data_IF_045753855659
#
_entry.id   IF_045753855659
#
_cell.length_a   1.000
_cell.length_b   1.000
_cell.length_c   1.000
_cell.angle_alpha   90.00
_cell.angle_beta   90.00
_cell.angle_gamma   90.00
#
_symmetry.space_group_name_H-M   'P 1'
#
loop_
_entity.id
_entity.type
_entity.pdbx_description
1 polymer ?
#
# COMPACT_ATOMS: atom_id res chain seq x y z
N UNK A 1 8.84 9.99 24.45
CA UNK A 1 8.43 10.26 22.50
C UNK A 1 7.70 11.25 22.31
N UNK A 2 7.76 11.92 21.19
CA UNK A 2 7.53 13.18 20.94
C UNK A 2 6.07 12.38 20.31
N UNK A 3 4.83 13.33 20.21
CA UNK A 3 3.85 12.63 19.34
C UNK A 3 4.08 13.04 17.63
N UNK A 4 3.55 12.45 16.61
CA UNK A 4 3.69 11.82 15.33
C UNK A 4 2.36 11.78 14.82
N UNK A 5 2.40 12.75 13.67
CA UNK A 5 1.12 13.33 13.01
C UNK A 5 1.34 13.23 11.35
N UNK A 6 0.48 12.86 10.66
CA UNK A 6 -0.34 13.04 9.52
C UNK A 6 -0.70 14.13 9.13
N UNK A 7 0.29 14.85 8.54
CA UNK A 7 -0.11 16.32 8.16
C UNK A 7 -0.99 16.06 6.86
N UNK A 8 -0.65 15.48 5.79
CA UNK A 8 -1.39 15.22 4.82
C UNK A 8 -0.84 14.39 3.54
N UNK A 9 -1.76 14.10 2.68
CA UNK A 9 -1.63 13.13 1.94
C UNK A 9 -1.63 12.95 0.01
N UNK A 10 -1.27 12.67 -0.48
CA UNK A 10 -1.32 12.41 -2.16
C UNK A 10 -0.86 11.24 -2.65
N UNK A 11 -1.36 11.21 -4.21
CA UNK A 11 -1.14 9.76 -4.72
C UNK A 11 -1.22 10.07 -6.22
N UNK A 12 -0.46 9.44 -7.23
CA UNK A 12 -0.92 9.30 -8.76
C UNK A 12 -2.60 8.51 -8.86
N UNK A 13 -3.50 8.78 -10.13
CA UNK A 13 -4.07 7.77 -10.16
C UNK A 13 -3.16 6.16 -10.17
N UNK A 14 -3.96 5.15 -9.87
CA UNK A 14 -3.31 3.68 -10.22
C UNK A 14 -3.71 3.27 -11.57
N UNK A 15 -2.79 3.16 -12.32
CA UNK A 15 -2.80 2.14 -13.78
C UNK A 15 -2.99 1.50 -14.21
N UNK A 16 -3.46 0.43 -14.65
CA UNK A 16 -3.33 -0.96 -14.75
C UNK A 16 -1.88 -1.22 -15.17
N UNK A 17 -1.53 -2.28 -15.43
CA UNK A 17 -0.42 -2.81 -16.14
C UNK A 17 -0.87 -2.41 -17.66
N UNK A 18 0.39 -1.74 -17.96
CA UNK A 18 0.47 -1.59 -19.46
C UNK A 18 -0.42 -0.52 -19.78
N UNK A 19 -1.13 0.57 -18.79
CA UNK A 19 -2.21 1.49 -19.25
C UNK A 19 -1.33 2.87 -18.92
N UNK A 20 -2.53 3.88 -18.92
CA UNK A 20 -1.90 5.37 -18.82
C UNK A 20 -0.71 5.85 -18.43
N UNK A 21 -0.05 4.71 -17.36
CA UNK A 21 1.13 4.79 -16.36
C UNK A 21 2.54 4.30 -16.82
N UNK A 22 2.13 3.23 -17.73
CA UNK A 22 3.13 2.27 -18.44
C UNK A 22 4.42 3.13 -18.74
N UNK A 23 4.38 4.12 -19.62
CA UNK A 23 5.67 4.96 -19.84
C UNK A 23 6.32 6.02 -19.42
N UNK A 24 5.38 6.09 -18.19
CA UNK A 24 5.92 6.66 -17.03
C UNK A 24 7.09 6.07 -15.93
N UNK A 25 8.31 6.66 -15.83
CA UNK A 25 9.75 6.16 -14.88
C UNK A 25 8.95 5.87 -13.55
N UNK A 26 9.35 4.91 -12.99
CA UNK A 26 8.98 4.85 -11.56
C UNK A 26 9.16 6.06 -10.50
N UNK A 27 11.21 6.72 -10.99
CA UNK A 27 11.67 7.89 -10.06
C UNK A 27 10.78 8.75 -10.78
N UNK A 28 10.41 9.25 -11.96
CA UNK A 28 9.42 10.63 -12.14
C UNK A 28 7.83 10.63 -11.43
N UNK A 29 6.98 9.15 -11.30
CA UNK A 29 5.82 8.87 -10.54
C UNK A 29 6.21 9.31 -8.90
N UNK A 30 7.35 8.86 -8.33
CA UNK A 30 7.61 9.30 -7.02
C UNK A 30 8.29 10.66 -7.14
N UNK A 31 8.64 11.36 -8.03
CA UNK A 31 9.04 13.01 -7.96
C UNK A 31 7.52 13.35 -8.11
N UNK A 32 6.76 13.08 -9.30
CA UNK A 32 5.50 13.98 -9.09
C UNK A 32 4.66 14.12 -7.83
N UNK A 33 4.43 12.95 -6.68
CA UNK A 33 3.93 12.92 -5.75
C UNK A 33 4.63 13.70 -4.29
N UNK A 34 5.88 13.71 -4.37
CA UNK A 34 7.12 14.91 -3.76
C UNK A 34 6.60 16.55 -4.06
N UNK A 35 6.67 16.84 -5.40
CA UNK A 35 6.20 17.75 -5.64
C UNK A 35 4.90 18.82 -5.71
N UNK A 36 4.06 17.35 -5.97
CA UNK A 36 2.64 17.89 -5.52
C UNK A 36 2.13 17.91 -4.20
N UNK A 37 2.93 17.46 -3.21
CA UNK A 37 3.13 17.42 -2.01
C UNK A 37 4.05 19.25 -1.17
N UNK A 38 4.72 19.06 -1.43
CA UNK A 38 5.51 20.43 -1.25
C UNK A 38 4.82 21.55 -2.20
N UNK A 39 4.42 21.36 -3.18
CA UNK A 39 3.46 22.67 -3.76
C UNK A 39 1.70 23.23 -3.44
N UNK A 40 1.56 22.21 -2.09
CA UNK A 40 0.70 22.64 -1.25
C UNK A 40 0.78 23.03 -0.06
N UNK A 41 2.49 23.67 -0.19
CA UNK A 41 2.71 23.96 1.14
C UNK A 41 3.75 25.47 0.50
N UNK A 42 3.35 26.45 0.20
CA UNK A 42 3.99 27.46 -0.94
C UNK A 42 5.09 28.32 -0.37
N UNK A 43 4.89 28.10 1.33
CA UNK A 43 5.70 28.99 2.04
C UNK A 43 6.50 27.71 2.83
N UNK A 44 6.41 26.99 2.82
CA UNK A 44 7.25 25.84 3.36
C UNK A 44 8.85 26.14 2.84
N UNK A 45 9.61 26.31 3.54
CA UNK A 45 11.49 26.26 3.19
C UNK A 45 11.74 24.73 3.37
N UNK A 46 11.66 24.29 2.10
CA UNK A 46 11.89 22.77 1.61
C UNK A 46 13.29 21.72 2.33
N UNK A 47 13.93 23.27 3.07
CA UNK A 47 15.35 22.56 3.72
C UNK A 47 14.80 22.49 4.71
N UNK A 48 13.47 22.31 5.24
CA UNK A 48 12.96 22.07 6.81
C UNK A 48 12.78 20.28 6.77
N UNK A 49 12.77 19.78 5.34
CA UNK A 49 12.45 18.74 5.08
C UNK A 49 13.53 17.79 5.71
N UNK A 50 13.72 16.85 6.92
CA UNK A 50 14.48 16.52 7.09
C UNK A 50 15.37 15.40 6.37
N UNK A 51 14.12 14.58 5.94
CA UNK A 51 14.26 13.42 5.08
C UNK A 51 13.17 12.90 4.54
N UNK A 52 13.25 12.17 3.11
CA UNK A 52 12.62 11.86 2.19
C UNK A 52 12.78 10.10 2.59
N UNK A 53 11.84 9.10 2.93
CA UNK A 53 11.19 7.49 3.05
C UNK A 53 10.43 6.81 1.91
N UNK A 54 11.16 6.78 1.17
CA UNK A 54 9.76 5.95 0.43
C UNK A 54 10.20 4.01 0.30
N UNK A 55 8.80 3.55 0.01
CA UNK A 55 9.01 2.35 0.12
C UNK A 55 9.15 2.28 -1.37
N UNK A 56 9.87 0.67 -1.78
CA UNK A 56 9.86 -0.13 -3.16
C UNK A 56 9.91 -1.38 -3.23
N UNK A 57 8.88 -1.94 -3.86
CA UNK A 57 9.08 -3.05 -3.50
C UNK A 57 10.37 -3.92 -5.08
N UNK A 58 10.63 -3.61 -5.76
CA UNK A 58 11.38 -4.64 -6.80
C UNK A 58 12.61 -3.87 -7.08
N UNK A 59 12.84 -2.30 -6.76
CA UNK A 59 14.29 -1.66 -6.91
C UNK A 59 15.30 -2.37 -7.84
N UNK A 60 14.50 -3.04 -9.08
CA UNK A 60 15.50 -3.70 -9.77
C UNK A 60 16.02 -3.15 -11.03
N UNK A 61 15.39 -1.43 -11.45
CA UNK A 61 15.85 -0.91 -12.88
C UNK A 61 15.89 0.60 -12.51
N UNK A 62 14.29 1.03 -12.73
CA UNK A 62 15.07 3.10 -13.07
C UNK A 62 14.62 3.29 -11.65
N UNK A 63 14.12 2.88 -10.58
CA UNK A 63 14.25 3.16 -9.43
C UNK A 63 15.77 3.49 -9.04
N UNK A 64 16.64 2.70 -9.27
CA UNK A 64 18.08 2.86 -9.09
C UNK A 64 18.23 3.10 -7.76
N UNK A 65 18.35 1.94 -6.99
CA UNK A 65 18.32 1.56 -5.75
C UNK A 65 17.89 2.67 -4.72
N UNK A 66 17.79 3.66 -4.69
CA UNK A 66 17.25 4.47 -3.94
C UNK A 66 16.64 5.63 -4.29
N UNK A 67 15.49 5.05 -4.92
CA UNK A 67 14.28 6.06 -5.52
C UNK A 67 14.61 6.98 -4.82
N UNK A 68 14.18 6.96 -3.49
CA UNK A 68 13.66 8.22 -2.67
C UNK A 68 14.89 9.20 -2.80
N UNK A 69 15.65 9.20 -2.68
CA UNK A 69 16.99 10.27 -3.16
C UNK A 69 16.75 10.72 -4.75
N UNK A 70 17.02 9.82 -5.75
CA UNK A 70 16.50 10.10 -7.08
C UNK A 70 15.39 10.74 -7.02
N UNK A 71 13.72 10.26 -6.62
CA UNK A 71 12.65 11.07 -6.88
C UNK A 71 12.38 13.13 -6.26
N UNK A 72 13.47 12.86 -5.04
CA UNK A 72 13.46 14.08 -4.04
C UNK A 72 14.49 15.32 -5.04
N UNK A 73 15.28 14.52 -5.81
CA UNK A 73 16.20 15.54 -6.47
C UNK A 73 15.39 15.80 -7.75
N UNK A 74 14.78 15.00 -8.25
CA UNK A 74 14.13 15.30 -9.78
C UNK A 74 12.96 15.83 -9.08
N UNK A 75 12.65 15.79 -8.11
CA UNK A 75 11.27 17.11 -7.43
C UNK A 75 11.56 18.41 -7.15
N UNK A 76 12.86 18.59 -6.89
CA UNK A 76 13.60 19.74 -6.87
C UNK A 76 13.88 20.42 -5.55
N UNK A 77 13.92 19.37 -4.44
CA UNK A 77 14.44 19.19 -3.12
C UNK A 77 15.55 19.57 -3.31
N UNK A 78 16.20 20.44 -2.00
CA UNK A 78 17.57 20.68 -1.80
C UNK A 78 18.30 19.68 -1.84
N UNK A 79 19.45 20.04 -2.08
CA UNK A 79 20.69 18.41 -2.34
C UNK A 79 21.11 18.28 -0.82
N UNK A 80 20.25 19.21 0.27
CA UNK A 80 20.96 18.36 1.54
C UNK A 80 19.85 17.70 1.96
N UNK A 81 18.79 17.61 1.71
CA UNK A 81 17.53 16.46 2.13
C UNK A 81 18.00 15.20 1.74
N UNK A 82 17.95 14.16 2.40
CA UNK A 82 18.57 13.01 2.73
C UNK A 82 17.25 12.17 2.49
N UNK A 83 17.80 10.89 1.71
CA UNK A 83 16.42 9.86 1.21
C UNK A 83 16.81 8.39 1.43
N UNK A 84 16.00 7.67 1.76
CA UNK A 84 16.22 6.36 2.49
C UNK A 84 15.14 5.47 1.96
N UNK A 85 15.18 4.34 1.03
CA UNK A 85 14.17 3.50 0.24
C UNK A 85 13.99 2.42 1.04
N UNK A 86 12.83 1.89 1.79
CA UNK A 86 13.00 0.66 2.33
C UNK A 86 12.08 -0.17 1.36
N UNK A 87 11.99 -1.64 1.62
CA UNK A 87 11.32 -2.74 1.35
C UNK A 87 10.67 -3.65 2.17
N UNK A 88 9.30 -3.46 1.99
CA UNK A 88 8.56 -4.69 2.72
C UNK A 88 7.81 -5.18 2.06
N UNK A 89 7.94 -5.02 0.66
CA UNK A 89 7.05 -5.93 -0.12
C UNK A 89 5.98 -5.00 -0.20
N UNK A 90 4.67 -5.71 -0.49
CA UNK A 90 3.54 -4.57 -0.58
C UNK A 90 3.25 -3.59 0.82
N UNK A 91 3.87 -3.44 2.21
CA UNK A 91 3.78 -2.70 3.12
C UNK A 91 4.68 -1.55 2.99
N UNK A 92 5.91 -1.52 1.68
CA UNK A 92 6.66 -0.66 2.03
C UNK A 92 6.57 0.99 2.28
N UNK A 93 5.56 1.14 2.06
CA UNK A 93 5.47 2.46 2.28
C UNK A 93 4.66 3.00 3.35
N UNK A 94 4.00 1.95 3.92
CA UNK A 94 3.43 1.87 5.41
C UNK A 94 4.30 1.52 6.46
N UNK A 95 5.51 0.97 5.79
CA UNK A 95 6.70 0.52 6.58
C UNK A 95 7.83 2.26 6.18
N UNK A 96 8.03 2.84 5.81
CA UNK A 96 8.43 4.29 5.82
C UNK A 96 7.52 4.74 6.45
N UNK A 97 6.78 4.66 6.70
CA UNK A 97 5.43 5.65 7.45
C UNK A 97 6.34 5.30 9.02
N UNK A 98 6.43 3.82 9.10
CA UNK A 98 6.94 3.75 10.47
C UNK A 98 8.12 3.92 10.75
N UNK A 99 8.74 3.80 9.78
CA UNK A 99 10.51 4.49 10.20
C UNK A 99 10.14 5.98 10.77
N UNK A 100 9.58 6.77 9.67
CA UNK A 100 9.42 7.93 9.66
C UNK A 100 8.92 8.50 11.19
N UNK A 101 8.25 7.55 11.62
CA UNK A 101 7.41 8.03 13.01
C UNK A 101 8.27 7.46 13.95
N UNK A 102 9.26 6.91 13.89
CA UNK A 102 10.57 6.62 14.83
C UNK A 102 11.44 7.71 15.05
N UNK A 103 11.52 8.46 13.95
CA UNK A 103 12.88 9.28 13.47
C UNK A 103 12.23 10.25 14.62
N UNK A 104 10.90 10.82 14.09
CA UNK A 104 9.90 12.03 14.09
C UNK A 104 9.96 11.77 16.37
N UNK A 105 9.47 10.25 16.61
CA UNK A 105 8.86 10.01 17.65
C UNK A 105 10.42 10.27 19.02
N UNK A 106 11.61 10.20 18.17
CA UNK A 106 12.92 10.08 18.99
C UNK A 106 13.71 11.47 19.50
N UNK A 107 13.01 12.28 18.48
CA UNK A 107 13.32 13.60 18.30
C UNK A 107 14.87 13.86 17.42
N UNK A 108 14.79 12.95 16.44
CA UNK A 108 15.89 13.16 15.92
C UNK A 108 15.39 13.89 14.39
N UNK A 109 14.09 13.99 13.63
CA UNK A 109 13.97 14.17 13.06
C UNK A 109 12.32 15.22 13.75
N UNK A 110 11.69 16.36 12.12
CA UNK A 110 10.96 17.04 12.72
C UNK A 110 9.53 16.84 11.97
N UNK A 111 10.08 17.06 10.25
CA UNK A 111 8.98 16.81 9.36
C UNK A 111 10.23 15.83 8.28
N UNK A 112 9.26 14.71 8.30
CA UNK A 112 9.97 13.31 6.96
C UNK A 112 8.57 13.68 6.04
N UNK A 113 9.01 13.60 4.58
CA UNK A 113 8.43 13.29 3.37
C UNK A 113 8.08 11.76 3.28
N UNK A 114 7.28 11.09 3.80
CA UNK A 114 7.27 9.51 3.14
C UNK A 114 6.56 9.14 2.22
N UNK A 115 6.80 7.66 1.45
CA UNK A 115 6.07 7.79 0.80
C UNK A 115 6.26 6.19 -0.09
N UNK A 116 5.75 6.19 -1.46
CA UNK A 116 6.50 4.90 -2.15
C UNK A 116 5.85 5.04 -3.51
N UNK A 117 6.45 3.70 -4.29
CA UNK A 117 6.57 4.26 -5.80
C UNK A 117 6.56 2.66 -6.69
N UNK A 118 5.60 2.01 -7.29
CA UNK A 118 5.94 0.95 -7.94
C UNK A 118 5.40 1.21 -9.49
N UNK A 119 6.17 0.94 -10.44
CA UNK A 119 5.76 0.51 -11.51
C UNK A 119 5.80 -0.80 -12.27
N UNK A 120 4.87 -1.49 -12.09
CA UNK A 120 4.75 -3.30 -12.79
C UNK A 120 5.08 -3.30 -13.97
N UNK A 121 4.52 -2.04 -15.01
CA UNK A 121 4.60 -1.98 -16.20
C UNK A 121 6.23 -2.17 -16.49
N UNK A 122 7.29 -0.92 -16.41
CA UNK A 122 8.63 -0.87 -16.13
C UNK A 122 9.48 -1.54 -15.59
N UNK A 123 8.62 -3.07 -14.91
CA UNK A 123 10.04 -3.91 -14.13
C UNK A 123 10.65 -4.92 -15.09
N UNK A 124 11.76 -4.48 -15.14
CA UNK A 124 12.90 -5.41 -16.04
C UNK A 124 13.16 -6.86 -15.68
N UNK A 125 13.97 -7.31 -16.76
CA UNK A 125 14.13 -8.50 -16.88
C UNK A 125 15.84 -8.86 -16.48
N UNK A 126 16.00 -9.35 -15.79
CA UNK A 126 17.35 -9.70 -14.84
C UNK A 126 17.88 -10.70 -15.48
N UNK A 127 19.37 -10.80 -15.58
CA UNK A 127 20.36 -12.20 -16.26
C UNK A 127 20.93 -12.64 -14.69
N UNK A 128 21.40 -13.50 -14.34
CA UNK A 128 21.88 -14.00 -13.65
C UNK A 128 23.64 -14.18 -14.29
N UNK A 129 24.29 -13.32 -13.64
CA UNK A 129 25.64 -13.51 -14.38
C UNK A 129 26.54 -15.19 -14.34
N UNK A 130 26.90 -15.70 -15.68
CA UNK A 130 27.29 -16.45 -15.57
C UNK A 130 28.88 -17.11 -14.57
N UNK A 131 28.13 -18.57 -14.15
CA UNK A 131 29.32 -18.57 -12.81
C UNK A 131 30.78 -18.94 -13.58
N UNK A 132 31.11 -19.29 -14.95
CA UNK A 132 31.91 -19.82 -15.37
C UNK A 132 32.69 -18.45 -16.52
N UNK A 133 33.66 -18.51 -17.01
CA UNK A 133 33.92 -17.43 -18.19
C UNK A 133 33.77 -18.19 -19.61
N UNK A 134 33.59 -17.74 -20.15
CA UNK A 134 32.88 -17.93 -21.50
C UNK A 134 31.79 -19.00 -21.64
N UNK A 135 30.72 -18.74 -21.10
CA UNK A 135 29.52 -19.73 -20.85
C UNK A 135 29.44 -19.80 -22.22
N UNK A 136 29.26 -21.31 -22.65
CA UNK A 136 28.66 -22.20 -24.30
C UNK A 136 27.47 -21.91 -23.97
N UNK A 137 26.65 -21.89 -23.16
CA UNK A 137 24.77 -21.99 -23.13
C UNK A 137 24.20 -20.90 -23.17
N UNK A 138 23.07 -21.08 -23.16
CA UNK A 138 21.95 -19.50 -23.11
C UNK A 138 21.74 -19.26 -21.81
N UNK A 139 21.58 -18.01 -21.57
CA UNK A 139 21.21 -17.09 -20.24
C UNK A 139 19.48 -17.51 -20.66
N UNK A 140 18.87 -17.46 -19.24
CA UNK A 140 17.44 -17.30 -18.94
C UNK A 140 17.71 -15.94 -18.74
N UNK A 141 16.38 -15.07 -19.05
CA UNK A 141 15.74 -13.65 -18.25
C UNK A 141 15.15 -14.14 -17.72
N UNK A 142 14.66 -13.58 -16.50
CA UNK A 142 13.96 -13.96 -15.02
C UNK A 142 13.02 -12.61 -15.22
N UNK A 143 11.49 -12.68 -15.07
CA UNK A 143 11.14 -11.48 -15.05
C UNK A 143 11.18 -10.33 -13.80
N UNK A 144 11.37 -9.54 -13.33
CA UNK A 144 10.73 -8.77 -12.05
C UNK A 144 9.71 -8.06 -11.69
N UNK A 145 8.81 -8.22 -12.73
CA UNK A 145 7.20 -7.97 -12.67
C UNK A 145 6.56 -8.14 -11.40
N UNK A 146 6.38 -9.84 -11.11
CA UNK A 146 5.36 -10.22 -10.19
C UNK A 146 5.93 -11.74 -9.74
N UNK A 147 6.08 -11.92 -8.61
CA UNK A 147 6.30 -13.18 -7.67
C UNK A 147 7.84 -13.42 -7.35
N UNK A 148 8.56 -14.42 -7.14
CA UNK A 148 9.84 -14.89 -6.36
C UNK A 148 10.43 -14.59 -7.56
N UNK A 149 11.69 -14.23 -7.55
CA UNK A 149 12.89 -14.89 -8.74
C UNK A 149 14.11 -15.00 -7.68
N UNK A 150 14.45 -16.23 -8.63
CA UNK A 150 16.40 -16.31 -8.15
C UNK A 150 16.33 -16.73 -6.48
N UNK A 151 15.28 -18.14 -6.54
CA UNK A 151 14.75 -18.24 -5.13
C UNK A 151 16.05 -19.28 -4.85
N UNK A 152 16.37 -19.06 -3.67
CA UNK A 152 17.82 -19.87 -3.00
C UNK A 152 17.36 -20.88 -3.01
N UNK A 153 17.79 -22.48 -3.52
CA UNK A 153 17.55 -23.52 -3.78
C UNK A 153 17.18 -24.18 -2.19
N UNK A 154 17.60 -23.77 -1.13
CA UNK A 154 17.57 -24.24 0.61
C UNK A 154 16.15 -23.74 1.03
N UNK A 155 15.38 -22.85 0.13
CA UNK A 155 14.23 -22.48 0.80
C UNK A 155 13.14 -23.52 0.55
N UNK A 156 12.56 -24.23 1.64
CA UNK A 156 11.39 -24.66 1.60
C UNK A 156 10.46 -24.27 0.38
N UNK A 157 9.70 -25.04 -0.55
CA UNK A 157 9.28 -24.54 -1.72
C UNK A 157 7.67 -24.24 -1.45
N UNK A 158 7.11 -25.02 -0.29
CA UNK A 158 5.96 -24.36 0.09
C UNK A 158 5.49 -23.02 0.51
N UNK A 159 6.93 -22.07 1.18
CA UNK A 159 7.16 -20.63 1.39
C UNK A 159 7.58 -19.70 0.04
N UNK A 160 7.75 -20.35 -1.11
CA UNK A 160 7.85 -19.12 -2.76
C UNK A 160 6.72 -19.82 -3.19
N UNK A 161 5.96 -20.48 -2.84
CA UNK A 161 4.68 -20.36 -4.21
C UNK A 161 4.11 -19.21 -4.42
N UNK A 162 3.54 -19.07 -5.25
CA UNK A 162 3.00 -17.95 -6.30
C UNK A 162 2.15 -17.42 -4.83
N UNK A 163 2.01 -16.45 -4.97
CA UNK A 163 0.88 -16.02 -4.08
C UNK A 163 -0.45 -15.71 -4.44
N UNK A 164 -1.15 -16.27 -5.03
CA UNK A 164 -2.06 -16.77 -5.73
C UNK A 164 -2.66 -18.02 -5.37
N UNK A 165 -1.46 -19.25 -5.28
CA UNK A 165 -0.93 -20.29 -4.86
C UNK A 165 -1.71 -20.47 -3.11
N UNK A 166 -0.84 -18.96 -2.50
CA UNK A 166 -0.61 -18.85 -1.57
C UNK A 166 -2.00 -19.00 -0.43
N UNK A 167 -2.81 -17.56 -1.77
CA UNK A 167 -4.11 -17.73 -1.04
C UNK A 167 -5.43 -18.77 -1.43
N UNK A 168 -4.68 -19.34 -2.46
CA UNK A 168 -5.59 -20.55 -2.00
C UNK A 168 -5.38 -21.66 -1.21
N UNK A 169 -4.14 -21.65 -0.62
CA UNK A 169 -3.84 -22.65 0.32
C UNK A 169 -4.73 -21.10 1.42
N UNK A 170 -4.55 -20.66 1.91
CA UNK A 170 -5.24 -19.78 2.98
C UNK A 170 -6.97 -20.37 2.50
N UNK A 171 -7.82 -20.09 1.03
CA UNK A 171 -8.98 -20.36 0.92
C UNK A 171 -8.93 -22.20 1.63
N UNK A 172 -8.47 -22.95 1.60
CA UNK A 172 -8.88 -24.48 1.91
C UNK A 172 -8.63 -24.28 3.92
N UNK A 173 -7.53 -23.39 4.12
CA UNK A 173 -7.43 -23.64 5.77
C UNK A 173 -8.71 -23.16 6.33
N UNK A 174 -9.48 -22.01 5.98
CA UNK A 174 -10.12 -21.22 6.33
C UNK A 174 -11.60 -21.27 5.76
N UNK A 175 -11.61 -22.23 4.69
CA UNK A 175 -12.86 -22.18 4.13
C UNK A 175 -13.66 -21.46 3.12
N UNK A 176 -12.99 -20.40 2.72
CA UNK A 176 -13.63 -19.71 2.12
C UNK A 176 -14.31 -19.80 0.80
N UNK A 177 -15.73 -19.49 1.07
CA UNK A 177 -16.48 -19.61 -0.52
C UNK A 177 -16.08 -18.66 -1.92
N UNK A 178 -15.99 -19.52 -2.70
CA UNK A 178 -15.66 -18.31 -4.33
C UNK A 178 -16.75 -17.03 -3.70
N UNK A 179 -18.45 -17.51 -3.77
CA UNK A 179 -19.03 -16.13 -3.57
C UNK A 179 -18.92 -15.36 -2.89
N UNK A 180 -18.10 -15.68 -1.41
CA UNK A 180 -18.24 -14.72 -0.56
C UNK A 180 -16.83 -13.76 -0.97
N UNK A 181 -16.05 -14.53 -1.69
CA UNK A 181 -14.80 -13.86 -2.42
C UNK A 181 -15.39 -12.82 -3.55
N UNK A 182 -16.67 -13.35 -3.98
CA UNK A 182 -16.91 -12.15 -5.29
C UNK A 182 -17.62 -11.04 -5.04
N UNK A 183 -18.41 -11.69 -3.86
CA UNK A 183 -19.27 -10.44 -3.10
C UNK A 183 -18.75 -9.69 -2.94
N UNK A 184 -17.69 -9.69 -2.50
CA UNK A 184 -16.42 -8.49 -1.54
C UNK A 184 -16.20 -8.23 -2.76
N UNK A 185 -15.68 -8.62 -3.67
CA UNK A 185 -14.77 -7.91 -4.98
C UNK A 185 -15.97 -6.84 -6.08
N UNK A 186 -17.00 -7.33 -5.48
CA UNK A 186 -18.33 -6.10 -6.30
C UNK A 186 -17.97 -5.38 -5.12
N UNK A 187 -18.52 -5.33 -3.82
CA UNK A 187 -18.54 -4.17 -3.25
C UNK A 187 -17.32 -3.21 -3.59
N UNK A 188 -16.10 -3.93 -3.08
CA UNK A 188 -14.61 -3.01 -3.58
C UNK A 188 -14.79 -2.05 -4.40
N UNK A 189 -15.48 -2.10 -5.33
CA UNK A 189 -15.84 -1.62 -7.04
C UNK A 189 -16.65 -0.95 -6.60
N UNK A 190 -17.94 -0.97 -5.96
CA UNK A 190 -19.18 -0.06 -5.80
C UNK A 190 -18.60 1.33 -4.98
N UNK A 191 -18.12 0.45 -3.53
CA UNK A 191 -17.49 1.32 -2.80
C UNK A 191 -16.48 2.73 -3.76
N UNK A 192 -15.65 1.63 -4.44
CA UNK A 192 -14.44 2.95 -4.87
C UNK A 192 -15.01 4.02 -6.25
N UNK A 193 -16.28 3.67 -7.17
CA UNK A 193 -17.15 4.36 -7.74
C UNK A 193 -17.71 5.48 -7.23
N UNK A 194 -18.73 4.72 -5.96
CA UNK A 194 -19.02 5.94 -5.41
C UNK A 194 -18.16 6.79 -4.52
N UNK A 195 -16.81 6.52 -4.13
CA UNK A 195 -15.93 7.60 -3.42
C UNK A 195 -15.96 8.30 -4.41
N UNK A 196 -15.48 8.10 -5.80
CA UNK A 196 -14.75 8.87 -6.76
C UNK A 196 -16.15 9.91 -7.29
N UNK A 197 -17.36 9.50 -7.60
CA UNK A 197 -18.39 10.49 -7.60
C UNK A 197 -18.75 11.45 -6.67
N UNK A 198 -18.36 10.71 -5.46
CA UNK A 198 -19.23 12.13 -4.53
C UNK A 198 -17.88 12.75 -3.68
N UNK A 199 -16.62 12.61 -5.19
CA UNK A 199 -15.27 13.59 -4.81
C UNK A 199 -14.13 13.81 -3.75
N UNK A 200 -14.66 12.43 -2.99
CA UNK A 200 -13.44 11.88 -1.83
C UNK A 200 -12.22 11.90 -2.28
N UNK A 201 -11.88 11.59 -3.63
CA UNK A 201 -10.25 11.34 -3.93
C UNK A 201 -9.66 12.82 -4.39
N UNK A 202 -10.68 14.22 -4.95
CA UNK A 202 -10.34 15.64 -5.34
C UNK A 202 -8.64 15.87 -4.84
N UNK A 203 -9.45 15.62 -3.57
CA UNK A 203 -7.75 16.55 -2.43
C UNK A 203 -6.88 14.90 -2.04
N UNK A 204 -7.20 14.34 -2.97
CA UNK A 204 -6.06 12.92 -2.60
C UNK A 204 -5.10 12.65 -3.90
N UNK A 205 -6.02 12.29 -4.99
CA UNK A 205 -5.20 12.32 -6.56
C UNK A 205 -4.89 13.29 -7.18
N UNK A 206 -3.78 13.45 -7.65
CA UNK A 206 -2.68 14.01 -8.51
C UNK A 206 -2.45 13.73 -10.04
N UNK A 207 -3.28 14.17 -10.69
CA UNK A 207 -3.14 14.26 -12.32
C UNK A 207 -1.34 13.60 -12.64
N UNK A 208 -1.22 12.70 -13.59
CA UNK A 208 0.29 12.88 -14.41
C UNK A 208 -0.08 12.20 -15.68
N UNK A 209 0.26 13.62 -16.30
CA UNK A 209 -0.37 13.61 -17.99
C UNK A 209 -2.13 13.55 -18.38
N UNK A 210 -2.22 12.87 -19.00
CA UNK A 210 -3.68 12.53 -19.22
C UNK A 210 -4.14 11.19 -17.79
N UNK A 211 -3.57 10.70 -17.50
CA UNK A 211 -3.81 9.75 -16.38
C UNK A 211 -4.77 10.53 -15.01
N UNK A 212 -5.95 10.81 -14.72
CA UNK A 212 -6.62 11.53 -13.97
C UNK A 212 -7.42 10.95 -12.79
N UNK A 213 -7.58 9.49 -13.25
CA UNK A 213 -8.45 8.55 -12.36
C UNK A 213 -8.09 7.49 -12.39
N UNK A 214 -8.69 6.51 -11.18
CA UNK A 214 -8.11 4.63 -11.06
C UNK A 214 -8.80 4.36 -12.57
N UNK A 215 -7.60 3.47 -13.27
CA UNK A 215 -8.18 2.74 -14.00
C UNK A 215 -8.74 1.33 -14.11
N UNK A 216 -8.53 0.32 -13.09
CA UNK A 216 -9.26 -0.62 -12.83
C UNK A 216 -10.59 -0.73 -12.32
N UNK A 217 -11.06 0.49 -11.73
CA UNK A 217 -12.42 0.31 -11.38
C UNK A 217 -13.91 0.16 -12.59
N UNK A 218 -14.21 -0.76 -12.00
CA UNK A 218 -15.91 -1.54 -12.93
C UNK A 218 -16.95 -1.49 -12.08
N UNK A 219 -17.70 -0.64 -11.90
CA UNK A 219 -19.11 -0.21 -10.99
C UNK A 219 -20.55 -1.46 -11.79
N UNK A 220 -19.85 -1.84 -12.82
CA UNK A 220 -20.91 -2.84 -13.81
C UNK A 220 -20.97 -4.08 -12.93
N UNK A 221 -19.72 -4.39 -12.39
CA UNK A 221 -19.53 -5.96 -11.74
C UNK A 221 -20.30 -6.14 -10.84
N UNK A 222 -20.66 -7.84 -11.02
CA UNK A 222 -22.13 -8.22 -10.34
C UNK A 222 -21.30 -9.49 -10.27
N UNK A 223 -21.56 -10.34 -8.69
CA UNK A 223 -21.50 -11.58 -8.59
C UNK A 223 -21.81 -12.40 -9.70
N UNK A 224 -22.73 -12.30 -10.16
CA UNK A 224 -22.59 -13.75 -11.48
C UNK A 224 -21.86 -13.26 -12.66
N UNK A 225 -21.29 -12.03 -12.64
CA UNK A 225 -20.48 -11.85 -13.81
C UNK A 225 -19.12 -12.18 -13.53
N UNK A 226 -18.93 -11.97 -12.14
CA UNK A 226 -17.66 -12.66 -11.59
C UNK A 226 -17.69 -14.00 -11.54
N UNK A 227 -18.96 -14.84 -10.98
CA UNK A 227 -18.93 -16.07 -11.08
C UNK A 227 -18.32 -17.10 -12.26
N UNK A 228 -18.32 -16.70 -13.30
CA UNK A 228 -18.01 -16.86 -15.19
C UNK A 228 -16.51 -16.92 -15.15
N UNK A 229 -16.07 -15.77 -14.19
CA UNK A 229 -14.58 -15.97 -13.87
C UNK A 229 -13.77 -16.81 -13.89
N UNK A 230 -12.72 -17.59 -14.78
CA UNK A 230 -11.93 -18.30 -14.74
C UNK A 230 -10.82 -18.27 -13.64
N UNK A 231 -10.47 -19.53 -13.18
CA UNK A 231 -9.88 -19.65 -11.76
C UNK A 231 -8.21 -19.62 -12.52
N UNK A 232 -7.41 -18.37 -12.02
CA UNK A 232 -5.94 -18.30 -12.51
C UNK A 232 -5.04 -19.31 -11.77
N UNK A 233 -5.05 -19.50 -10.42
CA UNK A 233 -3.68 -20.57 -10.13
C UNK A 233 -3.85 -21.78 -9.97
N UNK A 234 -5.34 -22.21 -9.54
CA UNK A 234 -5.52 -23.76 -9.70
C UNK A 234 -6.74 -24.17 -10.45
N UNK A 235 -6.44 -24.88 -11.52
CA UNK A 235 -7.35 -25.45 -12.47
C UNK A 235 -8.44 -26.01 -12.00
N UNK A 236 -8.57 -26.71 -10.90
CA UNK A 236 -9.44 -27.86 -10.23
C UNK A 236 -9.50 -27.07 -8.87
N UNK A 237 -10.52 -27.19 -8.48
CA UNK A 237 -10.81 -26.46 -6.84
C UNK A 237 -10.29 -25.20 -6.20
N UNK A 238 -9.74 -24.22 -7.63
CA UNK A 238 -9.26 -22.75 -7.40
C UNK A 238 -10.63 -21.74 -7.33
N UNK A 239 -10.41 -21.33 -6.54
CA UNK A 239 -11.85 -19.88 -6.53
C UNK A 239 -10.56 -18.83 -6.75
N UNK A 240 -9.54 -18.22 -6.85
CA UNK A 240 -8.85 -16.96 -7.00
C UNK A 240 -9.35 -16.42 -8.66
N UNK A 241 -9.31 -15.30 -8.99
CA UNK A 241 -9.99 -14.99 -10.11
C UNK A 241 -9.20 -13.62 -10.70
N UNK A 242 -9.07 -13.36 -11.42
CA UNK A 242 -8.69 -11.79 -11.99
C UNK A 242 -10.03 -10.98 -12.00
N UNK A 243 -11.17 -11.32 -11.21
CA UNK A 243 -11.84 -10.38 -10.85
C UNK A 243 -12.08 -10.14 -9.00
N UNK A 244 -11.28 -11.23 -8.46
CA UNK A 244 -11.31 -10.95 -7.12
C UNK A 244 -9.77 -10.64 -6.13
N UNK A 245 -9.04 -11.09 -6.93
CA UNK A 245 -7.76 -10.11 -6.50
C UNK A 245 -7.72 -8.89 -7.22
N UNK A 246 -6.30 -8.52 -6.51
CA UNK A 246 -6.01 -6.78 -6.94
C UNK A 246 -4.89 -6.83 -8.40
N UNK A 247 -5.60 -6.12 -8.80
CA UNK A 247 -4.59 -5.82 -10.63
C UNK A 247 -2.90 -5.88 -10.24
N UNK A 248 -2.35 -6.02 -11.22
CA UNK A 248 -0.99 -5.62 -11.81
C UNK A 248 -1.19 -3.93 -11.95
N UNK A 249 -0.11 -2.81 -10.92
CA UNK A 249 -0.47 -1.59 -11.21
C UNK A 249 0.77 -0.95 -11.21
N UNK A 250 0.57 0.30 -12.07
CA UNK A 250 1.69 1.37 -11.57
C UNK A 250 0.77 2.40 -10.80
N UNK A 251 2.15 3.35 -9.93
CA UNK A 251 1.06 4.76 -9.06
C UNK A 251 2.78 4.97 -8.10
N UNK A 252 2.14 5.87 -7.70
CA UNK A 252 3.00 6.35 -6.61
C UNK A 252 2.13 6.81 -5.28
N UNK A 253 2.51 7.44 -4.11
CA UNK A 253 2.01 8.14 -3.12
C UNK A 253 2.77 8.34 -2.09
N UNK A 254 2.36 9.42 -1.55
CA UNK A 254 3.31 10.32 -0.26
C UNK A 254 2.34 10.74 0.57
N UNK A 255 2.81 10.77 1.73
CA UNK A 255 2.36 11.16 3.40
C UNK A 255 3.03 12.17 3.88
N UNK A 256 2.88 12.94 4.54
CA UNK A 256 3.77 14.43 4.83
C UNK A 256 3.61 13.93 6.70
N UNK A 257 4.56 13.26 7.31
CA UNK A 257 4.68 13.16 8.25
C UNK A 257 5.64 14.02 9.04
N UNK A 258 5.30 14.52 10.64
CA UNK A 258 5.93 15.56 11.63
C UNK A 258 5.50 14.96 12.90
N UNK A 259 6.34 16.22 13.60
CA UNK A 259 6.26 16.03 15.28
C UNK A 259 5.20 17.71 14.90
N UNK A 260 4.55 17.70 16.27
CA UNK A 260 3.59 18.56 16.59
C UNK A 260 4.50 20.11 16.23
N UNK A 261 5.31 20.50 16.25
CA UNK A 261 6.14 21.58 15.95
C UNK A 261 6.39 21.54 14.27
N UNK A 262 5.75 20.30 13.57
CA UNK A 262 5.65 20.28 12.14
C UNK A 262 4.68 21.37 11.53
N UNK A 263 3.40 22.01 12.41
CA UNK A 263 2.41 22.55 12.47
C UNK A 263 2.71 24.52 11.85
N UNK A 264 3.63 24.98 13.03
CA UNK A 264 4.29 25.84 12.90
C UNK A 264 5.00 26.06 11.13
N UNK A 265 5.99 25.16 11.21
CA UNK A 265 6.62 24.72 10.05
C UNK A 265 6.22 24.98 8.88
N UNK A 266 4.53 24.26 8.31
CA UNK A 266 3.33 23.88 7.63
C UNK A 266 2.86 25.29 7.50
N UNK A 267 2.07 25.80 8.43
CA UNK A 267 0.97 26.68 8.77
C UNK A 267 -0.02 25.61 8.81
N UNK A 268 -0.43 24.94 9.11
CA UNK A 268 -1.06 23.82 8.56
C UNK A 268 -1.48 22.90 10.24
N UNK A 269 -2.69 22.32 10.23
CA UNK A 269 -2.99 21.68 11.43
C UNK A 269 -2.82 20.26 11.06
N UNK A 270 -2.09 19.08 11.41
CA UNK A 270 -2.62 17.54 11.64
C UNK A 270 -4.05 17.20 11.22
N UNK A 271 -3.52 16.12 9.90
CA UNK A 271 -5.01 15.29 9.91
C UNK A 271 -5.04 14.00 10.97
N UNK A 272 -4.39 13.53 11.36
CA UNK A 272 -4.22 12.31 12.15
C UNK A 272 -3.08 12.20 13.44
N UNK A 273 -3.16 11.95 14.33
CA UNK A 273 -2.25 11.60 15.67
C UNK A 273 -1.69 9.92 15.03
N UNK A 274 -0.62 9.67 14.76
CA UNK A 274 -0.11 8.12 14.87
C UNK A 274 0.18 7.30 16.18
N UNK A 275 -1.15 6.52 16.82
CA UNK A 275 -1.07 6.33 18.05
C UNK A 275 -0.21 5.07 18.51
N UNK A 276 -0.08 4.25 17.51
CA UNK A 276 0.42 3.21 17.48
C UNK A 276 1.11 2.50 16.11
N UNK A 277 2.01 1.38 16.28
CA UNK A 277 2.56 0.45 15.17
C UNK A 277 2.00 -1.08 15.54
N UNK A 278 2.38 -1.82 14.68
CA UNK A 278 1.80 -3.50 14.90
C UNK A 278 2.88 -3.94 13.16
N UNK A 279 3.66 -5.22 14.09
CA UNK A 279 4.56 -5.36 12.99
C UNK A 279 4.06 -7.19 13.44
N UNK A 280 4.20 -7.90 12.26
CA UNK A 280 4.16 -9.29 12.69
C UNK A 280 4.51 -10.31 11.67
N UNK A 281 4.66 -11.30 12.27
CA UNK A 281 5.11 -12.58 11.05
C UNK A 281 4.36 -14.39 11.43
N UNK A 282 3.84 -14.81 10.09
CA UNK A 282 3.67 -15.66 10.90
C UNK A 282 4.52 -16.63 9.05
N UNK A 283 3.29 -18.25 9.00
CA UNK A 283 4.26 -19.14 8.57
C UNK A 283 4.26 -18.05 6.55
N UNK A 284 5.14 -18.59 5.54
CA UNK A 284 4.97 -17.76 4.32
C UNK A 284 3.31 -18.15 3.60
N UNK A 285 3.48 -19.05 3.11
CA UNK A 285 2.31 -19.52 2.52
C UNK A 285 0.86 -18.93 3.14
N UNK A 286 1.43 -18.55 4.51
CA UNK A 286 -0.39 -18.14 4.56
C UNK A 286 -0.38 -16.35 5.04
N UNK A 287 0.27 -15.88 4.16
CA UNK A 287 0.90 -14.17 4.35
C UNK A 287 -0.83 -13.49 4.18
N UNK A 288 -1.62 -13.97 3.91
CA UNK A 288 -2.89 -13.40 3.39
C UNK A 288 -3.73 -13.06 5.46
N UNK A 289 -2.75 -14.34 6.70
CA UNK A 289 -3.58 -13.92 7.85
C UNK A 289 -2.62 -13.14 8.79
N UNK A 290 -1.36 -12.36 8.09
CA UNK A 290 -0.77 -11.48 9.35
C UNK A 290 -1.24 -10.23 9.69
N UNK A 291 -2.16 -9.61 8.83
CA UNK A 291 -2.37 -8.49 9.27
C UNK A 291 -3.41 -8.93 10.52
N UNK A 292 -3.93 -10.10 10.90
CA UNK A 292 -4.26 -10.34 12.11
C UNK A 292 -3.50 -9.73 13.39
N UNK A 293 -2.54 -10.87 13.67
CA UNK A 293 -1.61 -10.51 14.78
C UNK A 293 -1.43 -8.80 14.67
N UNK A 294 -1.01 -8.70 13.65
CA UNK A 294 -0.07 -6.95 13.37
C UNK A 294 -0.93 -6.06 13.95
N UNK A 295 -2.61 -5.93 13.44
CA UNK A 295 -3.52 -5.22 13.93
C UNK A 295 -3.92 -5.33 15.11
N UNK A 296 -4.09 -6.28 15.68
CA UNK A 296 -3.86 -6.75 17.59
C UNK A 296 -3.25 -6.32 17.99
N UNK A 297 -1.65 -6.11 17.95
CA UNK A 297 -0.83 -5.64 18.35
C UNK A 297 -0.92 -3.97 18.46
N UNK A 298 -1.05 -3.45 17.08
CA UNK A 298 -1.34 -1.87 17.35
C UNK A 298 -2.62 -1.85 17.75
N UNK A 299 -3.45 -2.62 18.26
CA UNK A 299 -4.34 -2.14 19.25
C UNK A 299 -4.16 -1.83 20.55
N UNK A 300 -3.60 -3.11 20.89
CA UNK A 300 -3.15 -3.19 21.82
C UNK A 300 -2.03 -1.99 22.74
N UNK A 301 -1.25 -1.79 21.80
CA UNK A 301 -0.23 -0.41 21.77
C UNK A 301 -1.12 0.59 22.32
N UNK A 302 -1.87 0.57 21.18
CA UNK A 302 -3.08 2.32 21.44
C UNK A 302 -4.00 2.39 22.31
N UNK A 303 -4.08 1.25 23.21
CA UNK A 303 -4.85 1.17 24.24
C UNK A 303 -6.70 0.60 24.06
N UNK A 304 -6.85 0.21 22.40
CA UNK A 304 -8.07 0.12 22.44
C UNK A 304 -8.08 -0.80 21.47
N UNK A 305 -9.84 -1.37 21.45
CA UNK A 305 -10.35 -2.28 21.20
C UNK A 305 -10.89 -2.23 19.57
N UNK A 306 -11.25 -3.45 19.08
CA UNK A 306 -11.74 -3.32 17.54
C UNK A 306 -13.43 -2.86 17.60
N UNK A 307 -14.27 -2.41 18.85
CA UNK A 307 -15.45 -1.92 18.93
C UNK A 307 -15.29 -0.57 19.15
N UNK A 308 -14.09 -0.14 19.45
CA UNK A 308 -13.46 1.46 19.18
C UNK A 308 -13.01 2.32 17.60
N UNK A 309 -13.01 1.45 17.14
CA UNK A 309 -12.29 1.18 15.94
C UNK A 309 -13.70 1.98 14.57
N UNK A 310 -13.06 3.32 14.00
CA UNK A 310 -14.63 3.65 13.50
C UNK A 310 -14.05 3.61 11.66
N UNK A 311 -13.16 3.48 11.68
CA UNK A 311 -12.52 3.44 10.02
C UNK A 311 -11.13 2.32 10.00
N UNK A 312 -11.31 1.50 8.82
CA UNK A 312 -10.64 0.20 8.89
C UNK A 312 -10.10 0.66 7.15
N UNK A 313 -9.00 0.64 7.22
CA UNK A 313 -8.00 0.52 5.85
C UNK A 313 -7.40 -0.60 5.50
N UNK A 314 -7.82 -1.86 5.21
CA UNK A 314 -7.02 -2.62 4.93
C UNK A 314 -6.75 -2.83 3.52
N UNK A 315 -5.82 -3.29 3.07
CA UNK A 315 -4.96 -3.58 1.67
C UNK A 315 -5.72 -4.92 1.28
N UNK A 316 -6.48 -4.60 0.00
CA UNK A 316 -6.99 -5.90 -0.58
C UNK A 316 -6.34 -6.79 -1.61
N UNK A 317 -5.40 -7.08 -1.58
CA UNK A 317 -4.28 -8.18 -2.15
C UNK A 317 -5.34 -9.34 -2.82
N UNK A 318 -6.37 -9.80 -2.33
CA UNK A 318 -6.96 -11.02 -2.35
C UNK A 318 -8.35 -10.63 -1.94
N UNK A 319 -9.55 -10.76 -2.43
CA UNK A 319 -11.07 -11.23 -1.39
C UNK A 319 -10.63 -12.29 -0.41
N UNK A 320 -10.35 -13.23 -0.66
CA UNK A 320 -9.92 -13.88 0.26
C UNK A 320 -9.49 -13.89 2.05
N UNK A 321 -8.09 -13.24 1.24
CA UNK A 321 -7.54 -12.84 2.47
C UNK A 321 -7.97 -11.87 3.46
N UNK A 322 -8.78 -10.62 2.59
CA UNK A 322 -9.73 -9.69 3.44
C UNK A 322 -10.64 -10.48 4.41
N UNK A 323 -11.43 -11.29 4.01
CA UNK A 323 -12.56 -12.18 4.63
C UNK A 323 -11.91 -12.68 5.79
N UNK A 324 -10.78 -13.61 5.37
CA UNK A 324 -9.60 -14.15 6.68
C UNK A 324 -9.55 -13.15 8.03
N UNK A 325 -9.45 -12.01 7.42
CA UNK A 325 -9.01 -10.70 8.48
C UNK A 325 -9.98 -10.53 9.16
N UNK A 326 -11.36 -10.07 8.60
CA UNK A 326 -12.46 -9.48 9.48
C UNK A 326 -12.86 -10.55 9.68
N UNK A 327 -12.92 -11.89 9.02
CA UNK A 327 -13.51 -13.37 10.30
C UNK A 327 -13.05 -13.46 11.61
N UNK A 328 -11.77 -13.49 11.42
CA UNK A 328 -10.92 -13.11 12.69
C UNK A 328 -11.01 -12.13 13.55
N UNK A 329 -11.62 -10.89 12.93
CA UNK A 329 -11.65 -9.92 13.97
C UNK A 329 -13.05 -9.96 14.44
N UNK A 330 -13.79 -10.81 13.87
CA UNK A 330 -15.24 -10.38 14.29
C UNK A 330 -16.22 -9.56 13.50
N UNK A 331 -15.98 -9.41 12.29
CA UNK A 331 -16.23 -7.70 11.54
C UNK A 331 -16.95 -8.40 10.04
N UNK A 332 -18.40 -7.85 10.10
CA UNK A 332 -18.73 -8.62 8.77
C UNK A 332 -18.35 -8.02 7.81
N UNK A 333 -17.90 -9.00 6.38
CA UNK A 333 -17.78 -8.50 5.09
C UNK A 333 -18.80 -6.94 4.59
N UNK A 334 -19.42 -6.83 4.78
CA UNK A 334 -20.50 -5.43 4.49
C UNK A 334 -19.99 -4.22 5.60
N UNK A 335 -19.31 -4.32 6.77
CA UNK A 335 -19.18 -3.46 7.51
C UNK A 335 -18.65 -1.86 6.84
N UNK A 336 -19.23 -0.78 7.14
CA UNK A 336 -19.11 0.18 6.71
C UNK A 336 -18.09 0.38 7.00
N UNK A 337 -17.26 0.53 8.20
CA UNK A 337 -16.23 0.83 8.44
C UNK A 337 -14.84 -0.15 7.95
N UNK A 338 -14.91 -0.53 6.85
CA UNK A 338 -14.19 -1.48 6.18
C UNK A 338 -13.96 -0.74 4.96
N UNK A 339 -12.66 -0.35 4.25
CA UNK A 339 -12.59 -0.05 2.97
C UNK A 339 -13.53 0.81 2.06
N UNK A 340 -14.05 2.02 3.19
CA UNK A 340 -15.60 2.95 2.38
C UNK A 340 -15.19 3.26 1.31
N UNK A 341 -14.08 3.57 0.89
CA UNK A 341 -14.06 4.40 -0.13
C UNK A 341 -13.09 3.29 -1.49
N UNK A 342 -13.51 2.20 -1.25
CA UNK A 342 -12.97 0.82 -1.97
C UNK A 342 -11.61 0.88 -1.57
N UNK A 343 -11.04 -0.55 -1.90
CA UNK A 343 -9.80 -0.64 -1.81
C UNK A 343 -9.23 -1.68 -3.38
N UNK A 344 -7.79 -1.72 -2.59
CA UNK A 344 -6.81 -2.24 -4.07
C UNK A 344 -7.75 -2.74 -5.45
N UNK A 345 -8.44 -4.28 -4.51
CA UNK A 345 -9.27 -4.81 -5.86
C UNK A 345 -9.83 -3.95 -7.29
N UNK A 346 -10.52 -2.97 -6.62
CA UNK A 346 -10.85 -1.77 -7.66
C UNK A 346 -9.68 -0.46 -8.10
N UNK A 347 -9.08 -0.53 -6.84
CA UNK A 347 -8.41 0.93 -7.16
C UNK A 347 -6.96 0.60 -7.58
N UNK A 348 -6.56 -0.94 -7.50
CA UNK A 348 -5.10 -1.34 -7.83
C UNK A 348 -4.01 -1.29 -6.32
N UNK A 349 -3.20 -2.26 -6.83
CA UNK A 349 -2.21 -2.09 -5.59
C UNK A 349 -0.51 -2.19 -6.84
N UNK A 350 -0.09 -0.95 -6.77
CA UNK A 350 0.94 -0.79 -6.76
C UNK A 350 2.06 -0.97 -6.02
N UNK A 351 2.73 -2.67 -5.32
CA UNK A 351 2.76 -2.54 -4.16
C UNK A 351 3.49 -1.63 -3.13
N UNK A 352 4.79 -0.94 -4.07
CA UNK A 352 5.46 0.47 -2.47
C UNK A 352 4.74 1.48 -2.67
N UNK A 353 3.76 1.71 -3.31
CA UNK A 353 2.85 3.03 -3.00
C UNK A 353 1.55 2.64 -2.01
N UNK A 354 1.22 1.16 -2.12
CA UNK A 354 -0.02 0.85 -1.64
C UNK A 354 -0.31 1.45 0.04
N UNK A 355 0.61 1.22 0.55
CA UNK A 355 0.78 1.49 2.16
C UNK A 355 0.69 2.60 2.51
N UNK A 356 0.85 3.65 1.50
CA UNK A 356 0.92 5.67 1.90
C UNK A 356 -0.66 5.67 1.51
N UNK A 357 -1.33 5.21 0.11
CA UNK A 357 -2.28 5.29 -0.58
C UNK A 357 -3.87 4.39 1.03
N UNK A 358 -3.09 3.86 1.74
CA UNK A 358 -3.99 3.37 2.65
C UNK A 358 -3.74 4.35 3.43
N UNK A 359 -2.87 4.39 4.13
CA UNK A 359 -2.68 5.33 5.25
C UNK A 359 -3.10 6.95 5.28
N UNK A 360 -3.09 7.39 3.95
CA UNK A 360 -3.61 8.69 3.14
C UNK A 360 -4.98 8.61 3.43
N UNK A 361 -5.35 7.51 2.35
CA UNK A 361 -6.86 7.26 2.91
C UNK A 361 -7.34 7.44 4.45
N UNK A 362 -6.84 6.62 4.66
CA UNK A 362 -7.52 6.14 6.74
C UNK A 362 -7.91 7.68 6.94
N UNK A 363 -6.37 8.89 6.76
CA UNK A 363 -6.20 9.81 7.81
C UNK A 363 -7.25 10.79 6.99
N UNK A 364 -7.79 11.30 5.41
CA UNK A 364 -9.05 11.45 5.31
C UNK A 364 -9.89 11.05 5.53
N UNK A 365 -10.39 9.99 5.65
CA UNK A 365 -11.16 9.42 6.20
C UNK A 365 -11.87 9.20 7.33
N UNK A 366 -11.11 9.44 8.26
CA UNK A 366 -11.27 9.99 9.76
C UNK A 366 -11.94 11.21 10.22
N UNK A 367 -11.24 12.23 8.96
CA UNK A 367 -11.29 13.90 8.95
C UNK A 367 -13.32 13.74 8.77
N UNK A 368 -13.19 13.44 7.46
CA UNK A 368 -14.50 13.47 6.29
C UNK A 368 -15.58 12.92 7.35
N UNK A 369 -15.48 11.56 7.93
CA UNK A 369 -16.52 10.84 8.54
C UNK A 369 -16.68 11.53 10.30
N UNK A 370 -15.86 12.51 10.60
CA UNK A 370 -16.20 12.10 12.19
C UNK A 370 -15.30 11.63 12.89
N UNK A 371 -14.59 10.31 12.71
CA UNK A 371 -14.46 8.89 13.44
C UNK A 371 -13.15 9.53 14.46
N UNK A 372 -12.83 8.84 15.26
CA UNK A 372 -11.95 9.13 16.14
C UNK A 372 -10.60 8.08 15.76
N UNK A 373 -11.47 6.84 16.22
CA UNK A 373 -9.74 5.87 15.87
C UNK A 373 -9.84 5.18 14.47
N UNK A 374 -8.96 4.75 13.79
CA UNK A 374 -8.38 4.27 12.29
C UNK A 374 -7.54 2.93 12.39
N UNK A 375 -7.63 1.94 11.94
CA UNK A 375 -6.78 1.14 11.74
C UNK A 375 -6.12 0.92 9.94
N UNK A 376 -4.91 1.19 9.69
CA UNK A 376 -4.06 0.85 8.43
C UNK A 376 -3.56 -0.41 8.72
N UNK A 377 -3.98 -1.62 7.70
CA UNK A 377 -3.42 -3.09 7.23
C UNK A 377 -2.77 -3.17 6.51
N UNK A 378 -1.86 -3.92 6.07
CA UNK A 378 -1.04 -4.67 4.82
C UNK A 378 -0.99 -6.27 5.34
N UNK A 379 -1.71 -7.48 4.21
CA UNK A 379 -0.36 -8.53 4.06
C UNK A 379 0.69 -7.96 3.23
N UNK A 380 2.12 -8.83 3.56
CA UNK A 380 3.32 -9.01 3.33
C UNK A 380 3.50 -10.14 2.86
N UNK A 381 4.06 -10.00 1.14
CA UNK A 381 4.42 -11.98 0.77
C UNK A 381 5.72 -12.21 1.86
N UNK A 382 5.82 -13.86 1.77
CA UNK A 382 6.51 -14.43 2.51
C UNK A 382 6.14 -14.40 4.10
N UNK A 383 4.25 -14.29 4.52
CA UNK A 383 4.50 -14.47 5.78
C UNK A 383 4.39 -13.10 6.72
N UNK A 384 4.06 -11.80 6.45
CA UNK A 384 4.42 -10.88 7.04
C UNK A 384 2.91 -9.60 7.18
N UNK A 385 2.76 -9.09 8.21
CA UNK A 385 1.63 -7.97 7.90
C UNK A 385 1.82 -6.68 9.21
N UNK A 386 1.68 -5.79 8.72
CA UNK A 386 1.88 -4.28 8.99
C UNK A 386 0.92 -3.87 9.24
N UNK A 387 0.65 -2.99 10.58
CA UNK A 387 -0.51 -2.07 10.76
C UNK A 387 -0.08 -0.65 11.69
N UNK A 388 -1.34 0.30 11.57
CA UNK A 388 -1.11 1.42 12.05
C UNK A 388 -2.28 1.83 12.83
N UNK A 389 -2.58 2.42 13.90
CA UNK A 389 -3.56 2.76 14.47
C UNK A 389 -3.25 4.82 14.48
N UNK A 390 -3.94 5.23 14.18
CA UNK A 390 -4.25 6.35 13.72
C UNK A 390 -5.62 7.24 14.48
N UNK A 391 -5.56 8.49 15.31
CA UNK A 391 -6.52 8.98 16.01
C UNK A 391 -6.46 10.37 15.44
N UNK A 392 -7.91 10.66 15.04
CA UNK A 392 -8.75 11.86 14.92
C UNK A 392 -8.77 12.86 16.34
N UNK A 393 -7.96 13.59 16.65
CA UNK A 393 -8.12 14.04 18.09
C UNK A 393 -8.99 14.98 17.93
N UNK A 394 -9.13 15.39 16.60
CA UNK A 394 -10.71 16.93 16.54
C UNK A 394 -12.41 15.95 16.96
N UNK A 395 -12.55 14.46 16.97
CA UNK A 395 -13.27 13.81 16.48
C UNK A 395 -14.31 14.01 17.67
N UNK A 396 -15.30 14.42 17.66
CA UNK A 396 -16.06 14.61 18.64
C UNK A 396 -17.31 13.18 19.38
N UNK A 397 -16.58 12.30 18.75
CA UNK A 397 -17.55 11.01 19.89
C UNK A 397 -17.02 10.29 20.83
#
# INVERSE_FOLDING_TARGET
>A
MQQVYVYDAVRTPFAKLGGGLAKVRPDDLAANVIQAMVERYPNLDQSKIDEVVFGNANGAGEENRNVARMASLLAGLPTSVPGLTVNRLCASSLDAAIHASYSIGSGDNNLVLTGGTESMSRAPYVVPKPERAYPAGSSQMVSTTLGWRLINPKMPEEWTVSLGEATEQLVDKYQVSRERQDEYAVLSHQRAHAAWEAGHFDNLVVPVGDAKRDETIRPESTVETLSNLRTVFRKENGTVTAGNASPMNDGAAAVLLGSEQASQTLGADPLVRIASRGVAANEPQYFGEAPVPAANLALERAGITWDQVGAIELNEAFAAQVLVNLDSWGIELNDERVNAWGGAIALGHPLGASGSRVLGTLARRLKAENRRWGVAALCVGVGQGVAMVVENEDATE
#
